data_IF_802236990493
#
_entry.id   IF_802236990493
#
_cell.length_a   1.000
_cell.length_b   1.000
_cell.length_c   1.000
_cell.angle_alpha   90.00
_cell.angle_beta   90.00
_cell.angle_gamma   90.00
#
_symmetry.space_group_name_H-M   'P 1'
#
loop_
_entity.id
_entity.type
_entity.pdbx_description
1 polymer ?
#
# COMPACT_ATOMS: atom_id res chain seq x y z
N UNK A 1 26.84 -81.94 25.57
CA UNK A 1 26.37 -81.23 26.33
C UNK A 1 26.51 -79.97 25.74
N UNK A 2 25.66 -79.86 24.89
CA UNK A 2 25.67 -78.63 23.91
C UNK A 2 24.13 -77.73 24.27
N UNK A 3 24.67 -76.89 24.60
CA UNK A 3 23.69 -75.45 25.54
C UNK A 3 22.64 -74.57 23.85
N UNK A 4 21.86 -75.14 23.67
CA UNK A 4 21.24 -74.12 22.87
C UNK A 4 20.79 -72.79 23.11
N UNK A 5 21.40 -71.79 22.36
CA UNK A 5 20.66 -70.47 22.82
C UNK A 5 19.34 -70.40 21.75
N UNK A 6 18.44 -69.65 22.19
CA UNK A 6 17.08 -69.46 21.41
C UNK A 6 17.49 -67.80 21.06
N UNK A 7 16.73 -67.88 19.52
CA UNK A 7 16.64 -66.23 19.32
C UNK A 7 15.12 -65.37 20.14
N UNK A 8 15.93 -63.95 20.67
CA UNK A 8 14.68 -63.51 21.20
C UNK A 8 13.98 -62.64 20.26
N UNK A 9 12.74 -62.29 20.57
CA UNK A 9 11.70 -61.89 19.30
C UNK A 9 11.89 -60.46 18.70
N UNK A 10 11.95 -60.38 17.33
CA UNK A 10 12.09 -59.49 16.45
C UNK A 10 11.01 -57.87 17.46
N UNK A 11 11.62 -56.70 17.39
CA UNK A 11 10.56 -56.03 17.70
C UNK A 11 10.36 -55.26 16.41
N UNK A 12 9.10 -54.67 16.46
CA UNK A 12 8.03 -53.67 15.20
C UNK A 12 8.79 -53.01 14.66
N UNK A 13 9.10 -52.95 13.37
CA UNK A 13 9.60 -52.31 12.00
C UNK A 13 9.09 -50.54 12.57
N UNK A 14 9.37 -49.64 12.06
CA UNK A 14 9.31 -48.11 12.14
C UNK A 14 8.84 -48.15 10.71
N UNK A 15 7.72 -47.35 10.49
CA UNK A 15 7.34 -46.85 8.86
C UNK A 15 8.43 -46.02 8.36
N UNK A 16 8.58 -46.39 7.61
CA UNK A 16 9.74 -45.42 6.51
C UNK A 16 9.33 -44.07 6.32
N UNK A 17 10.13 -43.50 7.11
CA UNK A 17 9.77 -41.32 6.49
C UNK A 17 9.79 -41.08 5.53
N UNK A 18 8.49 -41.17 5.04
CA UNK A 18 8.64 -40.61 3.73
C UNK A 18 9.36 -39.19 3.00
N UNK A 19 10.08 -38.99 2.38
CA UNK A 19 11.22 -37.91 2.27
C UNK A 19 10.41 -37.51 1.27
N UNK A 20 9.52 -36.52 1.49
CA UNK A 20 8.97 -35.36 0.53
C UNK A 20 10.15 -34.68 -0.30
N UNK A 21 9.44 -34.62 -1.71
CA UNK A 21 10.47 -33.69 -2.48
C UNK A 21 11.08 -32.54 -2.02
N UNK A 22 12.45 -32.61 -1.84
CA UNK A 22 13.03 -31.24 -2.21
C UNK A 22 12.84 -30.68 -2.29
N UNK A 23 11.84 -29.85 -2.34
CA UNK A 23 11.70 -28.18 -3.23
C UNK A 23 12.85 -27.45 -2.78
N UNK A 24 14.35 -27.11 -3.57
CA UNK A 24 14.77 -26.99 -3.82
C UNK A 24 14.88 -25.03 -3.50
N UNK A 25 15.20 -24.61 -2.29
CA UNK A 25 15.11 -23.46 -2.61
C UNK A 25 15.20 -23.01 -3.88
N UNK A 26 14.81 -21.40 -4.46
CA UNK A 26 14.93 -20.55 -5.39
C UNK A 26 16.49 -20.60 -5.38
N UNK A 27 17.05 -20.95 -6.26
CA UNK A 27 18.32 -20.10 -6.69
C UNK A 27 18.96 -18.91 -7.35
N UNK A 28 18.92 -18.23 -5.48
CA UNK A 28 18.92 -16.38 -5.83
C UNK A 28 20.34 -16.32 -6.44
N UNK A 29 21.17 -17.29 -7.21
CA UNK A 29 22.65 -16.95 -7.48
C UNK A 29 22.62 -16.39 -8.91
N UNK A 30 23.11 -15.11 -8.73
CA UNK A 30 24.07 -14.84 -9.82
C UNK A 30 23.63 -13.84 -10.90
N UNK A 31 22.84 -12.96 -9.94
CA UNK A 31 22.18 -11.57 -11.08
C UNK A 31 23.30 -10.79 -9.98
N UNK A 32 24.43 -10.42 -11.08
CA UNK A 32 25.60 -10.00 -10.26
C UNK A 32 24.73 -8.56 -9.34
N UNK A 33 25.60 -8.38 -7.72
CA UNK A 33 25.08 -7.79 -6.87
C UNK A 33 25.41 -6.40 -6.75
N UNK A 34 25.16 -6.02 -7.73
CA UNK A 34 25.17 -4.38 -7.69
C UNK A 34 23.65 -3.81 -7.55
N UNK A 35 23.69 -3.75 -6.87
CA UNK A 35 22.33 -2.99 -5.64
C UNK A 35 22.72 -1.41 -7.03
N UNK A 36 21.07 -1.32 -7.47
CA UNK A 36 20.65 -0.41 -8.27
C UNK A 36 21.08 1.04 -7.49
N UNK A 37 22.08 1.79 -8.11
CA UNK A 37 22.30 2.92 -7.80
C UNK A 37 21.40 4.22 -7.60
N UNK A 38 21.29 4.57 -6.34
CA UNK A 38 20.27 5.49 -5.91
C UNK A 38 20.64 6.44 -6.25
N UNK A 39 21.60 6.86 -6.46
CA UNK A 39 22.05 8.32 -6.32
C UNK A 39 21.69 9.19 -7.65
N UNK A 40 21.90 8.74 -8.87
CA UNK A 40 21.35 9.46 -9.59
C UNK A 40 19.95 9.77 -9.71
N UNK A 41 18.61 9.14 -9.45
CA UNK A 41 16.96 8.96 -9.13
C UNK A 41 17.16 9.94 -7.82
N UNK A 42 18.50 10.24 -6.65
CA UNK A 42 18.07 11.31 -5.54
C UNK A 42 18.04 12.32 -6.07
N UNK A 43 19.19 12.86 -6.88
CA UNK A 43 19.23 14.08 -7.68
C UNK A 43 18.44 14.96 -8.30
N UNK A 44 17.63 13.71 -9.30
CA UNK A 44 16.90 14.12 -10.20
C UNK A 44 15.38 14.41 -9.51
N UNK A 45 14.85 13.39 -8.93
CA UNK A 45 13.95 13.67 -7.47
C UNK A 45 13.80 14.67 -6.87
N UNK A 46 14.98 15.32 -6.75
CA UNK A 46 14.93 16.43 -5.24
C UNK A 46 14.92 17.65 -6.68
N UNK A 47 15.13 17.92 -7.68
CA UNK A 47 15.34 18.78 -8.95
C UNK A 47 14.17 18.91 -9.31
N UNK A 48 13.23 18.01 -9.33
CA UNK A 48 11.48 17.63 -10.01
C UNK A 48 10.90 18.28 -8.54
N UNK A 49 11.22 18.12 -7.24
CA UNK A 49 10.67 18.98 -6.37
C UNK A 49 11.14 20.32 -6.45
N UNK A 50 11.50 20.90 -7.09
CA UNK A 50 12.46 22.28 -6.91
C UNK A 50 13.11 22.54 -6.11
N UNK A 51 13.76 21.60 -5.33
CA UNK A 51 14.57 21.47 -3.48
C UNK A 51 15.92 21.82 -4.11
N UNK A 52 16.64 22.70 -3.51
CA UNK A 52 17.85 23.22 -3.32
C UNK A 52 18.65 21.34 -2.31
N UNK A 53 19.86 21.90 -2.25
CA UNK A 53 20.30 20.69 -1.44
C UNK A 53 20.16 21.03 -0.02
N UNK A 54 20.54 22.32 0.65
CA UNK A 54 19.87 22.50 1.94
C UNK A 54 18.29 22.38 2.48
N UNK A 55 17.23 23.32 1.25
CA UNK A 55 16.47 23.00 1.57
C UNK A 55 15.76 21.01 1.82
N UNK A 56 16.48 19.99 0.58
CA UNK A 56 16.25 18.70 0.60
C UNK A 56 16.54 18.22 2.31
N UNK A 57 18.04 18.57 2.48
CA UNK A 57 18.78 18.26 3.41
C UNK A 57 17.78 18.57 4.74
N UNK A 58 17.51 20.02 4.98
CA UNK A 58 16.34 20.14 6.01
C UNK A 58 15.21 19.10 6.35
N UNK A 59 14.21 19.11 5.18
CA UNK A 59 13.28 18.46 5.14
C UNK A 59 13.29 16.93 5.49
N UNK A 60 14.51 16.32 4.96
CA UNK A 60 15.18 15.05 5.52
C UNK A 60 15.73 14.54 6.51
N UNK A 61 15.60 15.73 7.51
CA UNK A 61 16.63 16.10 8.88
C UNK A 61 18.21 15.19 8.44
N UNK A 62 18.24 15.74 7.74
CA UNK A 62 19.89 15.52 6.99
C UNK A 62 21.46 16.41 7.50
N UNK A 63 22.65 16.24 7.29
CA UNK A 63 23.02 17.39 6.37
C UNK A 63 23.41 17.86 5.13
N UNK A 64 23.42 18.62 4.17
CA UNK A 64 23.97 18.90 3.15
C UNK A 64 24.94 18.04 2.88
N UNK A 65 25.89 17.97 3.37
CA UNK A 65 27.12 17.15 3.32
C UNK A 65 26.58 15.70 2.71
N UNK A 66 25.48 15.16 4.20
CA UNK A 66 24.92 13.58 4.07
C UNK A 66 24.38 13.56 2.59
N UNK A 67 23.61 14.38 2.26
CA UNK A 67 22.74 14.10 1.35
C UNK A 67 23.34 14.45 0.20
N UNK A 68 24.08 15.21 0.19
CA UNK A 68 25.65 15.17 -1.14
C UNK A 68 26.47 13.98 -1.28
N UNK A 69 26.44 12.96 -0.55
CA UNK A 69 27.43 11.78 -0.58
C UNK A 69 26.32 10.94 -1.22
N UNK A 70 25.26 10.83 -0.63
CA UNK A 70 24.00 10.12 -1.26
C UNK A 70 23.57 10.89 -2.67
N UNK A 71 23.82 11.65 -3.09
CA UNK A 71 23.55 12.40 -4.34
C UNK A 71 24.80 11.60 -5.25
N UNK A 72 25.64 11.44 -4.50
CA UNK A 72 27.33 11.39 -5.44
C UNK A 72 27.70 10.26 -5.31
N UNK A 73 26.61 8.75 -4.42
CA UNK A 73 26.65 7.42 -4.67
C UNK A 73 27.96 6.95 -3.68
N UNK A 74 28.83 8.00 -2.76
CA UNK A 74 29.64 8.20 -2.08
C UNK A 74 29.15 7.32 -0.66
N UNK A 75 27.70 7.30 -0.55
CA UNK A 75 27.21 6.72 0.76
C UNK A 75 25.92 5.99 0.39
N UNK A 76 25.33 5.01 0.51
CA UNK A 76 24.23 3.87 -0.20
C UNK A 76 23.27 4.16 1.34
N UNK A 77 21.82 4.93 1.07
CA UNK A 77 20.94 5.06 2.08
C UNK A 77 20.42 3.75 2.52
N UNK A 78 20.42 3.86 3.87
CA UNK A 78 19.59 2.30 4.62
C UNK A 78 18.29 2.94 4.09
N UNK A 79 17.59 1.35 4.85
CA UNK A 79 15.65 1.50 3.98
C UNK A 79 15.25 2.60 5.25
N UNK A 80 15.07 2.88 6.28
CA UNK A 80 14.50 3.93 6.99
C UNK A 80 15.16 5.42 6.12
N UNK A 81 16.35 5.83 5.75
CA UNK A 81 16.46 6.75 4.88
C UNK A 81 15.71 7.10 3.80
N UNK A 82 15.84 5.72 2.60
CA UNK A 82 14.97 5.51 1.61
C UNK A 82 13.76 6.41 1.86
N UNK A 83 12.73 5.45 2.63
CA UNK A 83 11.49 5.78 3.19
C UNK A 83 11.50 7.34 3.69
N UNK A 84 12.29 8.16 4.31
CA UNK A 84 12.54 9.49 4.54
C UNK A 84 12.41 10.56 3.06
N UNK A 85 13.57 10.00 3.02
CA UNK A 85 13.70 10.66 1.25
C UNK A 85 12.31 10.70 0.38
N UNK A 86 11.72 9.53 -0.05
CA UNK A 86 10.87 9.36 -0.47
C UNK A 86 9.62 9.95 -0.04
N UNK A 87 9.43 10.28 1.08
CA UNK A 87 8.41 11.42 2.02
C UNK A 87 9.09 12.70 1.18
N UNK A 88 9.99 12.87 1.28
CA UNK A 88 9.99 14.34 1.31
C UNK A 88 10.23 15.12 -0.05
N UNK A 89 10.37 13.67 -1.09
CA UNK A 89 10.67 14.12 -2.48
C UNK A 89 8.63 13.46 -3.30
N UNK A 90 7.79 13.56 -2.11
CA UNK A 90 6.94 12.96 -2.57
C UNK A 90 6.29 12.25 -3.57
N UNK A 91 7.49 11.24 -3.35
CA UNK A 91 7.91 9.92 -4.43
C UNK A 91 7.77 8.48 -3.65
N UNK A 92 8.09 7.41 -4.64
CA UNK A 92 8.06 5.84 -3.47
C UNK A 92 9.52 5.42 -3.53
N UNK A 93 9.90 4.19 -2.80
CA UNK A 93 10.92 3.62 -2.83
C UNK A 93 11.24 2.91 -3.67
N UNK A 94 10.49 2.26 -4.80
CA UNK A 94 10.67 2.01 -5.90
C UNK A 94 11.39 2.89 -6.98
N UNK A 95 10.47 4.52 -7.02
CA UNK A 95 10.94 5.01 -7.94
C UNK A 95 12.24 5.88 -7.20
N UNK A 96 12.99 5.63 -6.05
CA UNK A 96 14.30 6.17 -5.49
C UNK A 96 15.40 4.93 -6.01
N UNK A 97 14.66 3.75 -6.11
CA UNK A 97 15.85 2.34 -6.58
C UNK A 97 15.53 2.40 -8.28
N UNK A 98 15.02 3.37 -8.92
CA UNK A 98 15.08 3.06 -10.41
C UNK A 98 14.12 2.25 -10.89
N UNK A 99 13.05 1.47 -10.20
CA UNK A 99 12.11 0.82 -11.06
C UNK A 99 10.96 2.13 -11.39
N UNK A 100 11.69 2.67 -12.63
CA UNK A 100 10.30 3.04 -13.09
C UNK A 100 8.98 1.81 -13.14
N UNK A 101 8.23 2.70 -12.90
CA UNK A 101 7.04 1.47 -13.12
C UNK A 101 7.15 2.13 -14.58
N UNK A 102 6.51 0.64 -15.30
CA UNK A 102 6.19 0.76 -16.33
C UNK A 102 5.15 2.02 -16.96
N UNK A 103 5.53 2.66 -17.98
CA UNK A 103 4.56 3.50 -18.58
C UNK A 103 3.63 3.32 -18.75
N UNK A 104 3.00 3.43 -17.39
CA UNK A 104 1.10 3.19 -17.38
C UNK A 104 0.33 3.98 -18.33
N UNK A 105 0.05 2.98 -19.00
CA UNK A 105 -0.76 4.08 -20.62
C UNK A 105 -2.06 4.69 -19.72
N UNK A 106 -1.71 6.29 -19.82
CA UNK A 106 -2.01 7.23 -19.30
C UNK A 106 -3.71 6.93 -19.27
N UNK A 107 -4.03 6.22 -20.36
CA UNK A 107 -5.65 6.37 -20.07
C UNK A 107 -6.36 5.05 -19.45
N UNK A 108 -7.34 5.29 -18.73
CA UNK A 108 -7.69 4.10 -17.98
C UNK A 108 -9.48 3.98 -18.83
N UNK A 109 -9.71 2.77 -19.38
CA UNK A 109 -10.90 2.52 -20.22
C UNK A 109 -11.62 1.69 -19.14
N UNK A 110 -13.36 2.66 -19.76
CA UNK A 110 -14.01 1.62 -19.37
C UNK A 110 -14.09 0.45 -18.60
N UNK A 111 -13.85 -0.12 -19.94
CA UNK A 111 -13.62 -1.84 -19.84
C UNK A 111 -12.13 -2.57 -19.53
N UNK A 112 -11.69 -1.61 -18.54
CA UNK A 112 -10.37 -2.06 -18.09
C UNK A 112 -9.96 -2.68 -17.09
N UNK A 113 -9.53 -2.54 -16.14
CA UNK A 113 -9.51 -3.85 -14.90
C UNK A 113 -10.63 -3.91 -14.03
N UNK A 114 -11.07 -4.99 -14.08
CA UNK A 114 -13.02 -5.20 -13.22
C UNK A 114 -12.82 -4.73 -12.13
N UNK A 115 -13.79 -4.95 -11.60
CA UNK A 115 -14.63 -4.41 -10.37
C UNK A 115 -13.36 -4.77 -8.85
N UNK A 116 -13.13 -4.12 -8.18
CA UNK A 116 -12.93 -4.85 -6.63
C UNK A 116 -14.05 -5.01 -5.66
N UNK A 117 -13.98 -5.60 -4.38
CA UNK A 117 -14.79 -5.56 -3.38
C UNK A 117 -14.21 -5.22 -2.25
N UNK A 118 -14.09 -4.38 -1.65
CA UNK A 118 -13.61 -4.26 -0.28
C UNK A 118 -14.69 -3.44 0.82
N UNK A 119 -14.61 -3.90 1.63
CA UNK A 119 -15.56 -3.73 2.46
C UNK A 119 -17.22 -2.93 2.01
N UNK A 120 -17.53 -4.57 1.48
CA UNK A 120 -18.71 -4.36 0.85
C UNK A 120 -19.35 -2.97 -0.36
N UNK A 121 -17.85 -2.23 -1.02
CA UNK A 121 -17.93 -1.28 -1.97
C UNK A 121 -17.34 -1.79 -2.81
N UNK A 122 -17.41 -1.77 -3.75
CA UNK A 122 -17.01 -1.75 -5.02
C UNK A 122 -16.56 -0.39 -5.77
N UNK A 123 -15.02 -0.98 -6.55
CA UNK A 123 -13.73 0.23 -7.24
C UNK A 123 -13.95 -0.14 -8.31
N UNK A 124 -13.23 0.76 -8.71
CA UNK A 124 -12.93 0.66 -10.13
C UNK A 124 -11.69 1.55 -10.46
N UNK A 125 -10.69 1.45 -10.98
CA UNK A 125 -9.84 2.32 -11.20
C UNK A 125 -10.27 2.75 -12.46
N UNK A 126 -10.31 4.74 -11.93
CA UNK A 126 -10.45 6.01 -12.30
C UNK A 126 -9.16 6.33 -13.25
N UNK A 127 -7.96 6.41 -12.58
CA UNK A 127 -6.31 6.79 -13.02
C UNK A 127 -5.64 5.90 -12.92
N UNK A 128 -4.54 6.14 -14.16
CA UNK A 128 -3.29 4.87 -13.84
C UNK A 128 -2.82 4.73 -12.81
N UNK A 129 -1.95 3.78 -12.59
CA UNK A 129 -1.34 3.25 -10.79
C UNK A 129 0.42 3.94 -11.16
N UNK A 130 0.88 3.76 -10.14
CA UNK A 130 2.30 4.44 -9.95
C UNK A 130 2.29 6.06 -9.96
N UNK A 131 1.25 6.83 -9.65
CA UNK A 131 1.00 8.36 -9.72
C UNK A 131 1.03 8.58 -8.27
N UNK A 132 1.57 9.65 -7.82
CA UNK A 132 1.07 10.66 -6.53
C UNK A 132 -0.23 10.96 -6.18
N UNK A 133 -1.40 10.41 -6.91
CA UNK A 133 -2.75 10.30 -6.37
C UNK A 133 -3.28 9.29 -7.04
N UNK A 134 -4.22 8.71 -6.62
CA UNK A 134 -5.32 7.54 -6.81
C UNK A 134 -6.52 8.17 -7.30
N UNK A 135 -7.18 7.71 -8.21
CA UNK A 135 -8.16 8.08 -8.81
C UNK A 135 -9.11 6.48 -8.92
N UNK A 136 -10.39 6.61 -8.09
CA UNK A 136 -11.48 6.09 -8.30
C UNK A 136 -12.74 6.22 -8.54
N UNK A 137 -13.79 5.32 -9.18
CA UNK A 137 -14.84 5.15 -9.22
C UNK A 137 -15.40 4.27 -8.20
N UNK A 138 -16.09 4.56 -7.23
CA UNK A 138 -16.90 4.05 -6.08
C UNK A 138 -18.08 3.95 -6.03
N UNK A 139 -18.97 2.38 -5.98
CA UNK A 139 -20.20 2.32 -5.20
C UNK A 139 -20.22 2.23 -4.20
N UNK A 140 -20.99 2.97 -3.33
CA UNK A 140 -20.91 2.54 -1.69
C UNK A 140 -22.86 2.44 -1.46
N UNK A 141 -22.73 0.89 -1.27
CA UNK A 141 -24.00 0.69 -1.31
C UNK A 141 -24.90 1.27 0.25
N UNK A 142 -26.31 1.21 -0.01
CA UNK A 142 -27.02 1.71 0.63
C UNK A 142 -26.78 0.58 2.56
N UNK A 143 -27.02 1.06 2.90
CA UNK A 143 -26.85 0.15 4.50
C UNK A 143 -26.04 -0.51 5.23
N UNK A 144 -24.70 -0.60 4.08
CA UNK A 144 -23.46 -0.51 4.66
C UNK A 144 -22.45 0.75 4.49
N UNK A 145 -22.44 1.44 5.66
CA UNK A 145 -21.66 2.22 6.16
C UNK A 145 -20.65 1.41 6.45
N UNK A 146 -19.53 2.06 6.23
CA UNK A 146 -18.19 1.68 6.34
C UNK A 146 -17.96 1.47 8.08
N UNK A 147 -18.68 0.50 8.79
CA UNK A 147 -18.60 0.17 10.23
C UNK A 147 -18.41 1.35 10.68
N UNK A 148 -18.45 1.20 12.38
CA UNK A 148 -18.30 2.74 13.10
C UNK A 148 -16.71 3.03 12.85
N UNK A 149 -16.09 2.42 11.72
CA UNK A 149 -14.83 3.01 11.92
C UNK A 149 -14.05 4.45 10.90
N UNK A 150 -14.54 4.98 11.96
CA UNK A 150 -14.19 6.83 11.61
C UNK A 150 -12.23 6.29 10.92
N UNK A 151 -11.86 6.98 10.02
CA UNK A 151 -10.87 6.78 8.87
C UNK A 151 -10.04 7.98 9.83
N UNK A 152 -8.53 7.61 10.02
CA UNK A 152 -7.74 8.61 9.98
C UNK A 152 -6.24 8.42 9.14
N UNK A 153 -5.53 8.91 7.94
CA UNK A 153 -4.63 8.62 7.87
C UNK A 153 -4.34 9.90 7.10
N UNK A 154 -2.66 10.17 6.67
CA UNK A 154 -1.90 11.06 6.27
C UNK A 154 -2.50 11.08 4.95
N UNK A 155 -2.70 12.65 4.22
CA UNK A 155 -3.13 12.84 2.71
C UNK A 155 -4.30 13.29 2.73
N UNK A 156 -4.42 13.79 1.64
CA UNK A 156 -6.00 14.82 0.98
C UNK A 156 -6.69 13.89 0.40
N UNK A 157 -8.09 14.03 0.41
CA UNK A 157 -8.92 13.31 -0.23
C UNK A 157 -9.98 14.29 -0.64
N UNK A 158 -10.68 13.82 -2.16
CA UNK A 158 -11.16 14.78 -2.83
C UNK A 158 -12.21 14.12 -3.33
N UNK A 159 -13.63 13.87 -3.12
CA UNK A 159 -14.72 13.36 -3.78
C UNK A 159 -15.51 13.98 -4.68
N UNK A 160 -16.49 13.29 -5.65
CA UNK A 160 -17.40 14.05 -6.16
C UNK A 160 -18.75 12.84 -6.49
N UNK A 161 -19.95 13.79 -6.49
CA UNK A 161 -20.93 12.61 -6.33
C UNK A 161 -21.77 12.41 -7.67
N UNK A 162 -21.33 11.28 -8.10
CA UNK A 162 -22.24 11.24 -9.78
C UNK A 162 -23.36 10.89 -9.52
N UNK A 163 -23.84 10.18 -8.60
CA UNK A 163 -25.71 9.51 -8.12
C UNK A 163 -25.65 8.72 -7.17
N UNK A 164 -26.97 9.17 -6.84
CA UNK A 164 -27.55 8.77 -5.45
C UNK A 164 -27.61 10.07 -4.62
N UNK A 165 -27.06 10.13 -3.41
CA UNK A 165 -26.91 11.00 -2.25
C UNK A 165 -26.30 10.48 -1.47
N UNK A 166 -24.47 11.00 -1.07
CA UNK A 166 -23.50 10.50 0.23
C UNK A 166 -23.81 11.48 1.29
N UNK A 167 -23.42 10.43 2.21
CA UNK A 167 -23.24 11.35 4.05
C UNK A 167 -21.83 11.42 3.95
N UNK A 168 -21.47 12.31 4.16
CA UNK A 168 -20.01 12.47 4.92
C UNK A 168 -20.09 12.86 6.10
N UNK A 169 -19.43 12.49 6.74
CA UNK A 169 -19.07 12.64 8.29
C UNK A 169 -17.37 13.23 8.56
N UNK A 170 -17.01 14.23 9.21
CA UNK A 170 -16.31 15.19 9.07
C UNK A 170 -16.43 16.03 10.33
N UNK A 171 -15.34 15.12 11.59
CA UNK A 171 -15.05 15.29 12.62
C UNK A 171 -16.46 14.99 13.40
N UNK A 172 -17.04 16.09 14.12
CA UNK A 172 -18.64 16.36 14.69
C UNK A 172 -19.55 16.83 13.27
N UNK A 173 -19.20 17.30 12.32
CA UNK A 173 -20.44 17.75 11.26
C UNK A 173 -20.55 16.62 10.63
N UNK A 174 -21.84 17.02 10.27
CA UNK A 174 -22.54 15.87 8.93
C UNK A 174 -22.63 16.63 8.07
N UNK A 175 -22.40 16.72 6.72
CA UNK A 175 -22.85 16.70 5.42
C UNK A 175 -24.07 15.96 4.33
N UNK A 176 -24.70 16.32 3.93
CA UNK A 176 -25.87 15.67 2.95
C UNK A 176 -25.17 15.68 1.70
N UNK A 177 -24.80 15.55 0.80
CA UNK A 177 -24.17 15.64 -0.52
C UNK A 177 -25.11 14.96 -1.52
N UNK A 178 -25.27 16.05 -2.08
CA UNK A 178 -26.25 15.64 -3.46
C UNK A 178 -25.50 15.28 -4.79
N UNK A 179 -25.83 14.72 -6.14
CA UNK A 179 -25.53 14.96 -7.67
C UNK A 179 -24.94 15.85 -7.70
N UNK A 180 -23.36 15.91 -8.34
CA UNK A 180 -22.72 17.44 -8.70
C UNK A 180 -22.04 18.28 -7.44
N UNK A 181 -22.12 17.65 -6.00
CA UNK A 181 -21.46 18.32 -5.00
C UNK A 181 -19.71 17.16 -4.79
N UNK A 182 -18.98 18.29 -4.38
CA UNK A 182 -17.94 18.02 -4.12
C UNK A 182 -17.41 18.44 -2.39
N UNK A 183 -16.36 17.67 -2.28
CA UNK A 183 -15.87 17.84 -0.61
C UNK A 183 -14.34 17.70 -1.10
N UNK A 184 -13.68 18.54 -0.16
CA UNK A 184 -11.78 18.23 -0.16
C UNK A 184 -11.65 18.27 1.23
N UNK A 185 -11.24 17.39 1.70
CA UNK A 185 -10.41 17.52 2.75
C UNK A 185 -9.23 17.00 3.39
N UNK A 186 -8.57 17.56 4.38
CA UNK A 186 -7.28 16.63 5.47
C UNK A 186 -7.71 15.27 5.70
N UNK A 187 -7.36 14.08 4.84
CA UNK A 187 -7.83 12.58 5.87
C UNK A 187 -7.03 12.55 7.20
N UNK A 188 -6.52 13.70 7.86
CA UNK A 188 -6.09 13.47 9.14
C UNK A 188 -7.31 13.97 10.30
N UNK A 189 -8.03 14.61 9.19
CA UNK A 189 -9.76 15.06 10.14
C UNK A 189 -10.67 13.70 9.79
N UNK A 190 -10.91 12.87 11.25
CA UNK A 190 -11.56 12.27 11.12
C UNK A 190 -12.79 11.97 10.66
N UNK A 191 -13.19 11.06 9.67
CA UNK A 191 -14.06 11.27 8.21
C UNK A 191 -14.90 9.76 8.59
N UNK A 192 -16.15 9.39 7.72
CA UNK A 192 -17.01 8.32 7.69
C UNK A 192 -17.90 8.78 6.15
N UNK A 193 -18.16 7.75 5.22
CA UNK A 193 -18.78 7.81 3.84
C UNK A 193 -19.51 6.47 3.82
N UNK A 194 -21.05 7.41 4.17
CA UNK A 194 -22.25 6.47 3.58
C UNK A 194 -23.30 6.95 2.57
N UNK A 195 -23.52 5.79 1.80
CA UNK A 195 -24.93 6.33 1.29
C UNK A 195 -25.89 6.64 2.12
N UNK A 196 -26.72 7.63 1.56
CA UNK A 196 -27.95 8.07 2.07
C UNK A 196 -29.32 7.70 1.37
N UNK A 197 -29.35 6.86 0.14
CA UNK A 197 -30.20 6.35 -0.90
C UNK A 197 -30.41 5.05 -0.73
N UNK A 198 -31.69 4.19 -1.27
CA UNK A 198 -31.28 3.07 -0.95
C UNK A 198 -30.79 2.13 -2.21
N UNK A 199 -30.67 2.96 -3.17
CA UNK A 199 -30.14 2.61 -4.28
C UNK A 199 -28.32 2.66 -4.19
N UNK A 200 -27.90 3.01 -3.03
CA UNK A 200 -26.55 3.53 -2.97
C UNK A 200 -26.37 4.71 -3.70
N UNK A 201 -24.79 5.25 -3.52
CA UNK A 201 -24.14 6.15 -4.22
C UNK A 201 -22.90 6.03 -5.18
N UNK A 202 -22.66 6.71 -6.59
CA UNK A 202 -21.72 6.12 -7.08
C UNK A 202 -20.80 7.76 -7.01
N UNK A 203 -19.71 7.81 -6.93
CA UNK A 203 -18.79 8.71 -6.88
C UNK A 203 -17.24 8.45 -7.32
N UNK A 204 -17.06 10.04 -8.21
CA UNK A 204 -15.38 9.70 -7.88
C UNK A 204 -14.87 10.15 -6.75
N UNK A 205 -13.51 9.15 -6.17
CA UNK A 205 -12.97 9.68 -5.38
C UNK A 205 -11.55 9.25 -5.61
N UNK A 206 -11.18 10.60 -5.41
CA UNK A 206 -9.44 10.96 -5.39
C UNK A 206 -8.74 11.08 -4.20
N UNK A 207 -7.76 10.40 -3.86
CA UNK A 207 -6.95 10.21 -2.77
C UNK A 207 -5.15 10.36 -2.81
N UNK A 208 -4.25 11.39 -2.45
CA UNK A 208 -3.04 11.14 -2.40
C UNK A 208 -2.51 10.03 -1.60
N UNK A 209 -1.49 9.38 -2.38
CA UNK A 209 -0.75 8.26 -1.96
C UNK A 209 0.24 8.85 -1.41
N UNK A 210 0.22 9.17 0.08
CA UNK A 210 1.00 9.33 0.79
C UNK A 210 2.45 7.87 1.08
N UNK A 211 2.25 7.16 1.34
CA UNK A 211 2.97 5.93 0.74
C UNK A 211 2.07 4.39 0.30
N UNK A 212 2.69 3.71 -0.25
CA UNK A 212 2.53 2.46 -0.97
C UNK A 212 1.67 1.44 0.26
N UNK A 213 1.89 1.64 1.47
CA UNK A 213 1.31 0.63 2.20
C UNK A 213 -0.28 0.98 2.87
N UNK A 214 -0.71 2.11 2.81
CA UNK A 214 -2.01 2.39 3.73
C UNK A 214 -3.47 2.64 2.52
N UNK A 215 -3.17 1.91 0.97
CA UNK A 215 -4.33 1.43 0.29
C UNK A 215 -5.05 0.58 0.64
N UNK A 216 -4.28 -0.46 1.58
CA UNK A 216 -5.17 -1.03 2.43
C UNK A 216 -6.28 -0.38 3.71
N UNK A 217 -5.66 0.73 3.82
CA UNK A 217 -6.48 1.16 4.94
C UNK A 217 -7.76 1.47 4.39
N UNK A 218 -7.86 2.87 3.40
CA UNK A 218 -9.23 3.23 2.95
C UNK A 218 -9.70 2.39 2.08
N UNK A 219 -9.09 0.76 1.57
CA UNK A 219 -10.14 -0.13 1.22
C UNK A 219 -10.39 -1.76 1.93
N UNK A 220 -10.22 -1.00 3.85
CA UNK A 220 -10.67 -2.47 4.40
C UNK A 220 -9.57 -3.41 4.35
N UNK A 221 -8.40 -3.82 4.31
CA UNK A 221 -7.27 -4.63 4.46
C UNK A 221 -6.85 -4.70 5.72
N UNK A 222 -8.08 -5.33 6.71
CA UNK A 222 -7.46 -5.16 8.32
C UNK A 222 -8.02 -6.83 8.65
N UNK A 223 -7.50 -8.08 8.12
CA UNK A 223 -7.22 -9.19 8.73
C UNK A 223 -6.73 -9.14 10.06
N UNK A 224 -7.45 -8.83 11.12
CA UNK A 224 -7.29 -9.17 12.22
C UNK A 224 -7.39 -10.58 12.78
N UNK A 225 -7.30 -11.59 12.96
CA UNK A 225 -7.50 -13.24 13.31
C UNK A 225 -7.05 -12.56 14.58
N UNK A 226 -7.09 -11.79 16.09
CA UNK A 226 -7.81 -12.03 17.50
C UNK A 226 -8.00 -13.33 17.59
N UNK A 227 -7.05 -14.57 17.88
CA UNK A 227 -7.62 -15.36 18.85
C UNK A 227 -7.46 -14.92 20.31
N UNK A 228 -8.57 -14.49 21.17
CA UNK A 228 -8.96 -14.33 22.53
C UNK A 228 -8.49 -15.98 22.73
N UNK A 229 -7.45 -16.00 23.97
CA UNK A 229 -7.10 -17.33 25.24
C UNK A 229 -8.39 -16.82 25.95
N UNK A 230 -8.86 -17.42 26.50
CA UNK A 230 -9.34 -17.58 27.83
C UNK A 230 -8.76 -17.88 29.11
N UNK A 231 -8.21 -17.51 30.12
CA UNK A 231 -7.95 -17.70 31.20
C UNK A 231 -8.57 -16.80 32.32
#
# INVERSE_FOLDING_TARGET
MTSGSAPGPEGPERPGEAVGPDLGAPDLGAAGDELPSVAPQLRELRRRAGLTLEAAAARARLSPAHLSRLETGRRQPSLPLLLGLARTYGTTVSELLGETPAVADPIVRAGGPGAREADGWTYWQAGGSGRGMQALRVHVPHGRSQGELVRVHPGEEWLYVLKGRLRLHLAEAEYLLEPGDSAHFDSLTPHRIGAATAGGADLLFVHTLLQSSLAGLCLGGGSGSGTAHHL
#
